data_IF_499586839942
#
_entry.id   IF_499586839942
#
_cell.length_a   1.000
_cell.length_b   1.000
_cell.length_c   1.000
_cell.angle_alpha   90.00
_cell.angle_beta   90.00
_cell.angle_gamma   90.00
#
_symmetry.space_group_name_H-M   'P 1'
#
loop_
_entity.id
_entity.type
_entity.pdbx_description
1 polymer ?
#
# COMPACT_ATOMS: atom_id res chain seq x y z
N UNK A 1 -8.21 18.44 -22.00
CA UNK A 1 -6.58 18.18 -21.82
C UNK A 1 -6.56 17.21 -20.68
N UNK A 2 -6.00 15.81 -20.89
CA UNK A 2 -5.62 15.22 -19.98
C UNK A 2 -3.94 15.61 -19.50
N UNK A 3 -3.67 15.92 -18.55
CA UNK A 3 -2.11 16.11 -18.32
C UNK A 3 -1.04 14.93 -18.38
N UNK A 4 -0.17 14.76 -19.24
CA UNK A 4 0.69 13.32 -18.94
C UNK A 4 1.53 13.74 -18.18
N UNK A 5 2.44 12.47 -17.22
CA UNK A 5 3.36 12.34 -16.45
C UNK A 5 4.45 13.20 -17.06
N UNK A 6 5.10 13.31 -18.31
CA UNK A 6 5.78 14.37 -18.63
C UNK A 6 5.63 15.70 -18.64
N UNK A 7 4.53 15.97 -19.10
CA UNK A 7 3.98 17.42 -18.94
C UNK A 7 4.16 18.29 -16.84
N UNK A 8 3.60 16.96 -16.47
CA UNK A 8 3.79 17.36 -14.63
C UNK A 8 5.09 17.63 -14.52
N UNK A 9 6.52 16.79 -14.73
CA UNK A 9 7.46 16.73 -14.45
C UNK A 9 8.51 18.20 -15.17
N UNK A 10 8.08 18.58 -16.34
CA UNK A 10 8.43 19.45 -17.12
C UNK A 10 8.13 20.81 -16.43
N UNK A 11 7.24 21.11 -15.95
CA UNK A 11 6.72 21.88 -14.83
C UNK A 11 7.07 22.03 -13.35
N UNK A 12 8.04 20.90 -12.86
CA UNK A 12 8.32 20.87 -11.54
C UNK A 12 9.82 21.44 -11.74
N UNK A 13 10.58 21.39 -13.12
CA UNK A 13 11.42 21.35 -13.41
C UNK A 13 11.95 23.25 -13.49
N UNK A 14 10.65 23.35 -14.10
CA UNK A 14 10.35 25.54 -14.12
C UNK A 14 11.06 26.08 -12.45
N UNK A 15 10.06 25.20 -11.50
CA UNK A 15 10.65 26.14 -10.26
C UNK A 15 11.86 25.60 -9.97
N UNK A 16 11.90 26.85 -8.93
CA UNK A 16 13.22 27.19 -8.09
C UNK A 16 13.73 25.79 -7.16
N UNK A 17 15.15 26.15 -7.01
CA UNK A 17 15.86 24.22 -6.64
C UNK A 17 15.11 23.90 -5.11
N UNK A 18 14.47 25.16 -4.28
CA UNK A 18 13.65 25.35 -3.07
C UNK A 18 12.60 24.65 -3.29
N UNK A 19 11.76 24.82 -3.79
CA UNK A 19 10.58 24.51 -4.00
C UNK A 19 10.19 23.32 -5.07
N UNK A 20 11.47 22.87 -5.71
CA UNK A 20 11.79 21.26 -6.27
C UNK A 20 11.41 20.60 -5.02
N UNK A 21 12.91 20.81 -3.81
CA UNK A 21 13.07 19.89 -2.74
C UNK A 21 11.61 19.63 -2.21
N UNK A 22 10.61 20.94 -1.65
CA UNK A 22 10.32 20.67 -1.35
C UNK A 22 8.98 19.38 -1.68
N UNK A 23 8.82 19.58 -2.80
CA UNK A 23 7.68 18.86 -3.98
C UNK A 23 8.20 17.57 -2.91
N UNK A 24 9.40 16.88 -3.42
CA UNK A 24 10.04 15.55 -3.29
C UNK A 24 9.85 15.07 -2.01
N UNK A 25 9.82 16.50 -0.80
CA UNK A 25 9.81 15.79 0.29
C UNK A 25 7.96 15.90 0.61
N UNK A 26 7.21 16.49 0.28
CA UNK A 26 6.06 16.30 0.33
C UNK A 26 5.48 14.94 -0.23
N UNK A 27 5.87 14.45 -1.69
CA UNK A 27 5.61 13.74 -2.16
C UNK A 27 5.77 12.10 -1.38
N UNK A 28 7.24 11.60 -1.03
CA UNK A 28 7.65 10.89 -0.57
C UNK A 28 6.51 10.83 1.01
N UNK A 29 6.83 11.94 1.70
CA UNK A 29 5.69 11.74 2.96
C UNK A 29 3.71 10.92 2.27
N UNK A 30 3.66 11.48 1.83
CA UNK A 30 2.16 11.23 0.96
C UNK A 30 2.43 9.41 0.71
N UNK A 31 3.35 9.17 -0.03
CA UNK A 31 3.87 7.72 -0.72
C UNK A 31 3.67 6.85 0.73
N UNK A 32 4.74 7.44 1.78
CA UNK A 32 4.75 6.62 3.53
C UNK A 32 3.06 6.62 3.87
N UNK A 33 2.27 7.35 3.98
CA UNK A 33 1.24 7.63 4.29
C UNK A 33 0.33 6.88 3.83
N UNK A 34 0.38 6.32 2.79
CA UNK A 34 -0.53 5.79 2.02
C UNK A 34 -0.28 4.29 1.96
N UNK A 35 0.78 3.96 2.10
CA UNK A 35 1.63 2.87 2.19
C UNK A 35 1.03 2.27 3.96
N UNK A 36 1.08 3.45 4.68
CA UNK A 36 0.99 2.82 6.20
C UNK A 36 -0.46 2.71 6.09
N UNK A 37 -1.35 3.42 5.43
CA UNK A 37 -2.85 3.05 5.28
C UNK A 37 -2.91 1.54 4.67
N UNK A 38 -2.51 1.32 3.62
CA UNK A 38 -2.73 0.22 3.16
C UNK A 38 -2.62 -0.63 4.12
N UNK A 39 -1.46 -1.11 4.37
CA UNK A 39 -1.11 -1.92 5.72
C UNK A 39 -2.10 -1.83 6.77
N UNK A 40 -2.67 -1.19 7.35
CA UNK A 40 -3.25 -0.48 8.37
C UNK A 40 -4.91 -1.31 8.09
N UNK A 41 -5.37 -1.09 6.45
CA UNK A 41 -6.77 -1.88 5.94
C UNK A 41 -5.98 -3.42 6.00
N UNK A 42 -5.11 -4.04 5.55
CA UNK A 42 -4.55 -5.23 5.54
C UNK A 42 -5.20 -6.01 6.70
N UNK A 43 -4.23 -4.97 7.78
CA UNK A 43 -4.19 -5.89 9.38
C UNK A 43 -5.58 -6.05 9.63
N UNK A 44 -6.14 -5.09 9.45
CA UNK A 44 -7.72 -4.60 10.13
C UNK A 44 -8.86 -5.87 8.97
N UNK A 45 -8.59 -6.00 7.81
CA UNK A 45 -8.70 -7.12 7.01
C UNK A 45 -8.66 -9.06 7.84
N UNK A 46 -7.19 -8.79 8.00
CA UNK A 46 -6.93 -10.36 8.91
C UNK A 46 -7.51 -10.22 10.30
N UNK A 47 -7.24 -9.66 10.94
CA UNK A 47 -7.96 -9.37 12.41
C UNK A 47 -8.90 -9.14 12.21
N UNK A 48 -10.11 -8.96 11.01
CA UNK A 48 -11.60 -9.24 11.45
C UNK A 48 -11.86 -10.97 10.66
N UNK A 49 -11.32 -11.19 9.79
CA UNK A 49 -11.34 -12.89 9.38
C UNK A 49 -10.63 -13.59 10.97
N UNK A 50 -9.96 -13.37 11.71
CA UNK A 50 -9.31 -13.86 12.71
C UNK A 50 -10.33 -13.94 13.79
N UNK A 51 -11.17 -12.87 13.95
CA UNK A 51 -12.12 -12.47 15.19
C UNK A 51 -13.61 -13.10 14.63
N UNK A 52 -13.30 -13.57 13.09
CA UNK A 52 -15.21 -14.11 12.76
C UNK A 52 -14.60 -15.31 12.81
N UNK A 53 -14.06 -16.40 13.55
CA UNK A 53 -13.79 -17.60 13.34
C UNK A 53 -13.62 -18.21 11.97
N UNK A 54 -13.32 -17.89 11.17
CA UNK A 54 -12.97 -18.26 9.69
C UNK A 54 -11.37 -18.36 9.95
N UNK A 55 -10.87 -19.22 10.86
CA UNK A 55 -9.29 -19.76 10.96
C UNK A 55 -9.91 -21.03 11.28
N UNK A 56 -9.27 -21.85 9.97
CA UNK A 56 -9.51 -23.28 10.31
C UNK A 56 -8.10 -23.90 11.50
N UNK A 57 -9.22 -24.64 12.28
CA UNK A 57 -8.37 -25.28 13.01
C UNK A 57 -8.75 -26.96 13.00
N UNK A 58 -7.03 -27.24 12.72
CA UNK A 58 -7.10 -28.63 12.34
C UNK A 58 -5.45 -28.82 12.66
N UNK A 59 -5.03 -30.43 12.74
CA UNK A 59 -3.78 -30.48 12.77
C UNK A 59 -2.82 -30.53 11.51
N UNK A 60 -1.67 -31.15 11.66
CA UNK A 60 -0.85 -30.87 10.67
C UNK A 60 -1.29 -31.85 9.52
N UNK A 61 -2.02 -33.37 10.02
CA UNK A 61 -2.67 -34.04 8.84
C UNK A 61 -3.89 -33.39 8.52
N UNK A 62 -4.95 -32.82 8.75
CA UNK A 62 -6.07 -32.14 8.20
C UNK A 62 -5.41 -30.94 7.22
N UNK A 63 -4.46 -30.11 7.27
CA UNK A 63 -4.26 -28.99 6.52
C UNK A 63 -3.31 -30.31 5.27
N UNK A 64 -2.57 -31.49 5.10
CA UNK A 64 -2.08 -31.92 4.27
C UNK A 64 -3.04 -32.71 3.55
N UNK A 65 -4.07 -32.90 4.02
CA UNK A 65 -5.25 -33.27 3.14
C UNK A 65 -6.06 -32.51 2.05
N UNK A 66 -6.38 -31.29 3.00
CA UNK A 66 -6.67 -30.01 1.94
C UNK A 66 -5.76 -29.66 0.95
N UNK A 67 -4.46 -29.78 0.47
CA UNK A 67 -3.83 -29.68 0.32
C UNK A 67 -3.69 -30.48 -1.14
N UNK A 68 -3.79 -31.71 -0.52
CA UNK A 68 -3.81 -32.70 -1.60
C UNK A 68 -4.99 -33.01 -2.64
N UNK A 69 -5.47 -32.45 -2.72
CA UNK A 69 -7.03 -32.54 -3.82
C UNK A 69 -6.45 -30.88 -4.95
#
# INVERSE_FOLDING_TARGET
MKETFNDVIERIEILPDEEQEEIVGIIRKRLIEHRRESLAREIAHVRRQYRRGSVRRGTVDDLMNEIAQ
#
